data_IF_842951409758
#
_entry.id   IF_842951409758
#
_cell.length_a   1.000
_cell.length_b   1.000
_cell.length_c   1.000
_cell.angle_alpha   90.00
_cell.angle_beta   90.00
_cell.angle_gamma   90.00
#
_symmetry.space_group_name_H-M   'P 1'
#
loop_
_entity.id
_entity.type
_entity.pdbx_description
1 polymer ?
#
# COMPACT_ATOMS: atom_id res chain seq x y z
N UNK A 1 -1.64 9.71 -8.77
CA UNK A 1 -0.71 10.82 -9.02
C UNK A 1 -0.83 10.81 -7.54
N UNK A 2 0.68 10.76 -6.91
CA UNK A 2 0.63 10.72 -5.62
C UNK A 2 1.40 12.55 -4.98
N UNK A 3 1.41 12.81 -4.70
CA UNK A 3 1.81 14.49 -4.27
C UNK A 3 2.17 14.16 -2.80
N UNK A 4 3.57 15.21 -2.82
CA UNK A 4 4.32 15.41 -1.35
C UNK A 4 3.21 16.36 -0.50
N UNK A 5 3.11 15.07 0.45
CA UNK A 5 2.10 15.66 1.46
C UNK A 5 3.23 16.07 2.78
N UNK A 6 4.31 15.08 3.22
CA UNK A 6 4.38 15.43 4.71
C UNK A 6 6.32 14.78 4.24
N UNK A 7 7.19 15.13 5.54
CA UNK A 7 8.24 15.23 5.11
C UNK A 7 8.92 13.43 4.87
N UNK A 8 7.58 12.58 5.45
CA UNK A 8 7.90 11.02 5.28
C UNK A 8 6.88 10.36 4.32
N UNK A 9 5.95 10.84 3.64
CA UNK A 9 4.79 10.62 3.27
C UNK A 9 4.65 11.23 1.95
N UNK A 10 3.86 10.83 0.57
CA UNK A 10 2.89 11.27 -0.27
C UNK A 10 1.43 11.08 -0.15
N UNK A 11 0.65 11.98 -0.44
CA UNK A 11 -0.58 11.57 -0.47
C UNK A 11 -1.00 11.58 -2.02
N UNK A 12 -2.04 10.41 -1.75
CA UNK A 12 -2.62 9.70 -3.08
C UNK A 12 -3.96 9.31 -2.71
N UNK A 13 -5.02 9.19 -4.25
CA UNK A 13 -6.50 8.94 -3.91
C UNK A 13 -6.50 7.55 -4.67
N UNK A 14 -6.97 6.03 -4.46
CA UNK A 14 -6.99 4.53 -5.05
C UNK A 14 -8.08 4.71 -4.66
N UNK A 15 -8.77 3.34 -5.05
CA UNK A 15 -10.02 2.75 -4.93
C UNK A 15 -9.48 1.71 -3.70
N UNK A 16 -10.61 1.52 -2.94
CA UNK A 16 -10.07 0.73 -2.05
C UNK A 16 -11.46 -0.44 -2.19
N UNK A 17 -10.75 -1.83 -2.77
CA UNK A 17 -11.49 -3.26 -2.54
C UNK A 17 -11.40 -4.34 -1.85
N UNK A 18 -12.13 -4.70 -1.24
CA UNK A 18 -12.19 -6.38 -0.66
C UNK A 18 -11.19 -7.05 -1.79
N UNK A 19 -10.41 -8.12 -0.96
CA UNK A 19 -9.84 -8.96 -1.99
C UNK A 19 -9.69 -10.24 -0.68
N UNK A 20 -9.64 -11.23 -1.86
CA UNK A 20 -9.47 -12.42 -1.00
C UNK A 20 -8.39 -13.14 -0.46
N UNK A 21 -7.46 -12.05 -1.05
CA UNK A 21 -6.15 -12.93 -0.53
C UNK A 21 -5.61 -12.09 0.63
N UNK A 22 -4.40 -12.93 1.33
CA UNK A 22 -3.88 -12.69 2.72
C UNK A 22 -2.97 -11.35 2.64
N UNK A 23 -2.94 -11.20 1.20
CA UNK A 23 -1.60 -9.91 1.18
C UNK A 23 -2.81 -8.63 0.37
N UNK A 24 -1.84 -6.92 0.73
CA UNK A 24 -2.58 -5.93 0.12
C UNK A 24 -2.11 -6.04 -0.65
N UNK A 25 -2.72 -5.60 -2.05
CA UNK A 25 -2.04 -5.98 -3.60
C UNK A 25 -2.63 -4.87 -4.49
N UNK A 26 -1.75 -3.92 -5.24
CA UNK A 26 -1.86 -2.97 -6.03
C UNK A 26 -1.87 -3.51 -7.81
N UNK A 27 -2.66 -2.76 -8.54
CA UNK A 27 -1.83 -3.11 -10.24
C UNK A 27 -0.49 -3.06 -10.27
N UNK A 28 0.50 -4.02 -10.89
CA UNK A 28 1.89 -4.56 -11.06
C UNK A 28 2.61 -3.17 -11.60
N UNK A 29 1.88 -3.13 -12.71
CA UNK A 29 2.40 -1.72 -13.77
C UNK A 29 2.40 -0.38 -13.09
N UNK A 30 1.53 -0.17 -11.62
CA UNK A 30 1.42 1.06 -11.05
C UNK A 30 2.17 0.82 -10.07
N UNK A 31 2.54 -0.33 -9.36
CA UNK A 31 3.36 -0.56 -8.70
C UNK A 31 4.38 -0.04 -8.77
N UNK A 32 5.23 -0.60 -10.21
CA UNK A 32 6.46 -0.52 -10.67
C UNK A 32 6.81 0.88 -10.81
N UNK A 33 5.59 1.64 -11.32
CA UNK A 33 5.69 3.09 -12.33
C UNK A 33 6.01 3.82 -10.79
N UNK A 34 5.61 3.61 -9.86
CA UNK A 34 5.45 4.53 -8.00
C UNK A 34 6.70 4.01 -7.79
N UNK A 35 7.34 2.84 -7.99
CA UNK A 35 8.86 2.47 -7.43
C UNK A 35 9.94 3.27 -8.22
N UNK A 36 9.95 3.20 -8.77
CA UNK A 36 10.31 4.06 -10.17
C UNK A 36 10.88 5.73 -10.10
N UNK A 37 9.67 6.26 -9.95
CA UNK A 37 9.21 7.76 -9.81
C UNK A 37 9.43 8.30 -8.33
N UNK A 38 9.08 6.98 -7.08
CA UNK A 38 9.15 7.69 -5.64
C UNK A 38 10.43 7.13 -4.89
N UNK A 39 10.61 5.62 -5.13
CA UNK A 39 11.65 5.24 -4.58
C UNK A 39 12.87 4.58 -5.23
N UNK A 40 13.59 5.61 -6.39
CA UNK A 40 14.12 5.33 -7.56
C UNK A 40 15.05 3.72 -7.72
N UNK A 41 13.73 3.05 -7.60
CA UNK A 41 14.48 1.43 -7.62
C UNK A 41 13.23 0.62 -8.51
N UNK A 42 13.29 0.14 -9.54
CA UNK A 42 12.63 -0.42 -10.26
C UNK A 42 12.51 -1.77 -9.88
N UNK A 43 13.78 -1.90 -9.82
CA UNK A 43 14.27 -3.72 -9.43
C UNK A 43 13.95 -4.99 -8.54
N UNK A 44 13.53 -3.80 -7.30
CA UNK A 44 13.84 -4.75 -6.09
C UNK A 44 11.96 -4.79 -5.75
N UNK A 45 11.62 -6.76 -5.36
CA UNK A 45 10.36 -6.41 -4.76
C UNK A 45 9.85 -6.32 -3.65
N UNK A 46 10.27 -5.31 -3.10
CA UNK A 46 10.15 -4.93 -1.92
C UNK A 46 8.74 -4.57 -1.90
N UNK A 47 7.41 -4.35 -1.09
CA UNK A 47 6.32 -4.11 -0.55
C UNK A 47 6.52 -2.39 -0.26
N UNK A 48 5.65 -1.28 -1.03
CA UNK A 48 5.16 -0.56 -0.45
C UNK A 48 4.32 -0.21 0.53
N UNK A 49 4.71 0.70 1.23
CA UNK A 49 3.91 1.02 2.88
C UNK A 49 2.92 1.60 2.62
N UNK A 50 1.77 1.83 2.50
CA UNK A 50 0.76 2.60 2.52
C UNK A 50 -0.08 3.20 3.08
N UNK A 51 -0.26 4.33 4.66
CA UNK A 51 -1.31 4.46 5.55
C UNK A 51 -2.92 4.46 4.76
N UNK A 52 -3.59 3.72 5.32
CA UNK A 52 -4.88 3.87 4.51
C UNK A 52 -5.81 4.09 6.23
N UNK A 53 -6.37 5.10 6.32
CA UNK A 53 -7.08 5.45 7.39
C UNK A 53 -5.85 5.82 8.46
N UNK A 54 -6.35 4.30 9.33
CA UNK A 54 -5.15 4.95 10.71
C UNK A 54 -4.41 3.79 10.40
N UNK A 55 -3.98 2.72 9.63
CA UNK A 55 -3.35 1.59 9.21
C UNK A 55 -2.29 1.46 8.43
N UNK A 56 -0.82 1.18 8.86
CA UNK A 56 0.25 1.39 7.61
C UNK A 56 -0.31 -0.48 7.29
N UNK A 57 0.20 -0.79 5.85
CA UNK A 57 -0.47 -1.75 4.86
C UNK A 57 0.91 -1.92 4.06
N UNK A 58 1.17 -3.30 4.44
CA UNK A 58 2.45 -3.43 3.33
C UNK A 58 1.75 -3.71 1.68
N UNK A 59 1.95 -3.48 0.46
CA UNK A 59 0.75 -3.24 -0.34
C UNK A 59 2.06 -3.59 -1.76
N UNK A 60 1.75 -5.14 -2.24
CA UNK A 60 2.69 -5.46 -3.57
C UNK A 60 2.06 -5.36 -4.68
N UNK A 61 2.79 -5.79 -5.81
CA UNK A 61 2.07 -5.23 -7.25
C UNK A 61 1.71 -7.22 -7.55
N UNK A 62 0.70 -6.73 -8.18
CA UNK A 62 -0.19 -8.31 -8.81
C UNK A 62 -1.00 -8.24 -9.90
N UNK A 63 -1.14 -9.09 -10.57
CA UNK A 63 -1.37 -8.86 -11.81
C UNK A 63 -3.34 -9.25 -11.14
N UNK A 64 -4.12 -8.89 -12.12
CA UNK A 64 -5.53 -9.08 -12.09
C UNK A 64 -6.63 -7.82 -10.75
N UNK A 65 -5.51 -6.22 -10.48
CA UNK A 65 -6.50 -5.49 -9.75
C UNK A 65 -6.46 -4.63 -10.89
N UNK A 66 -7.50 -3.80 -10.41
CA UNK A 66 -7.54 -3.06 -11.37
C UNK A 66 -6.68 -1.58 -11.52
N UNK A 67 -6.24 -1.26 -12.29
CA UNK A 67 -5.68 0.24 -12.66
C UNK A 67 -6.13 1.06 -11.35
N UNK A 68 -5.11 1.92 -10.35
CA UNK A 68 -5.36 2.72 -9.98
C UNK A 68 -6.31 2.47 -8.14
N UNK A 69 -6.66 1.00 -7.92
CA UNK A 69 -6.80 0.28 -6.95
C UNK A 69 -6.18 -0.24 -6.33
N UNK A 70 -6.13 -0.44 -4.75
CA UNK A 70 -5.62 -1.37 -3.91
C UNK A 70 -6.60 -2.15 -3.54
N UNK A 71 -6.30 -3.66 -3.91
CA UNK A 71 -7.23 -4.45 -3.23
C UNK A 71 -6.23 -4.37 -1.51
N UNK A 72 -7.36 -5.09 -1.06
CA UNK A 72 -7.30 -4.96 0.70
C UNK A 72 -7.90 -6.70 1.43
N UNK A 73 -6.86 -7.14 2.29
CA UNK A 73 -7.70 -8.08 2.98
C UNK A 73 -8.80 -7.75 3.92
N UNK A 74 -10.10 -8.76 3.83
CA UNK A 74 -11.11 -8.33 4.43
C UNK A 74 -10.59 -7.95 6.20
N UNK A 75 -9.45 -8.61 7.03
CA UNK A 75 -9.29 -8.44 8.03
C UNK A 75 -8.62 -7.09 8.18
N UNK A 76 -7.85 -6.34 7.26
CA UNK A 76 -7.27 -5.44 7.13
C UNK A 76 -7.95 -4.36 6.87
N UNK A 77 -8.75 -4.19 6.05
CA UNK A 77 -10.64 -3.74 5.28
C UNK A 77 -10.75 -3.25 6.59
N UNK A 78 -11.23 -3.88 6.85
CA UNK A 78 -11.98 -3.92 8.49
C UNK A 78 -11.38 -2.84 9.42
N UNK A 79 -10.20 -2.72 9.49
CA UNK A 79 -9.03 -2.29 10.43
C UNK A 79 -9.01 -0.61 9.51
N UNK A 80 -8.97 -0.43 8.76
CA UNK A 80 -8.73 1.21 7.99
C UNK A 80 -10.11 2.11 7.60
N UNK A 81 -10.97 1.47 8.27
CA UNK A 81 -12.63 2.18 8.89
C UNK A 81 -13.27 2.54 7.07
N UNK A 82 -12.81 2.12 6.06
CA UNK A 82 -13.49 2.25 4.65
C UNK A 82 -14.84 1.25 4.73
N UNK A 83 -15.61 2.79 4.93
CA UNK A 83 -17.15 2.15 4.75
C UNK A 83 -17.36 1.89 3.20
N UNK A 84 -18.67 0.68 2.47
CA UNK A 84 -19.15 -0.06 1.91
C UNK A 84 -17.87 0.82 0.30
N UNK A 85 -17.21 -0.57 0.23
CA UNK A 85 -16.20 -0.55 -0.41
C UNK A 85 -16.93 -1.38 -1.86
N UNK A 86 -16.41 -1.30 -3.32
CA UNK A 86 -15.21 -0.12 -3.24
C UNK A 86 -15.65 1.26 -3.37
N UNK A 87 -14.76 1.97 -2.64
CA UNK A 87 -14.66 3.22 -2.20
C UNK A 87 -13.24 4.08 -2.71
N UNK A 88 -13.42 5.44 -3.32
CA UNK A 88 -12.34 5.85 -3.62
C UNK A 88 -11.62 6.87 -1.89
N UNK A 89 -10.93 6.50 -1.79
CA UNK A 89 -9.99 6.52 -0.19
C UNK A 89 -8.47 7.14 -0.36
N UNK A 90 -8.14 8.30 0.39
CA UNK A 90 -6.86 8.69 0.64
C UNK A 90 -5.97 7.88 1.33
N UNK A 91 -5.03 8.13 0.48
CA UNK A 91 -3.87 6.80 0.77
C UNK A 91 -2.40 7.29 1.16
N UNK A 92 -1.75 7.57 2.09
CA UNK A 92 -0.25 8.14 2.77
C UNK A 92 0.76 7.11 2.12
N UNK A 93 1.71 6.85 1.11
CA UNK A 93 2.13 6.07 0.66
C UNK A 93 3.73 6.70 1.50
N UNK A 94 4.47 5.98 2.22
CA UNK A 94 5.85 6.20 2.90
C UNK A 94 6.83 6.32 2.13
N UNK A 95 7.64 7.61 2.25
CA UNK A 95 8.63 7.29 1.25
C UNK A 95 9.97 5.92 1.66
N UNK A 96 10.42 5.86 0.75
CA UNK A 96 11.20 4.75 0.93
C UNK A 96 12.13 4.68 2.07
N UNK A 97 12.87 5.94 2.67
CA UNK A 97 13.62 5.62 4.14
C UNK A 97 12.00 5.12 5.43
N UNK A 98 11.39 5.48 4.97
CA UNK A 98 9.60 5.68 6.16
C UNK A 98 9.68 4.14 6.24
N UNK A 99 8.88 3.69 4.79
CA UNK A 99 8.87 2.15 4.52
C UNK A 99 9.97 1.12 5.31
N UNK A 100 10.91 1.46 5.04
CA UNK A 100 11.86 0.76 5.64
C UNK A 100 12.25 0.29 7.22
N UNK A 101 11.80 1.84 7.77
CA UNK A 101 12.09 1.52 9.25
C UNK A 101 10.80 0.97 9.75
N UNK A 102 9.36 1.12 8.85
CA UNK A 102 8.11 0.36 9.55
C UNK A 102 7.94 -1.03 9.49
N UNK A 103 8.92 -1.46 7.97
CA UNK A 103 9.15 -2.79 8.09
C UNK A 103 9.89 -3.56 8.89
N UNK A 104 11.15 -3.04 9.11
CA UNK A 104 11.77 -3.49 10.50
C UNK A 104 11.35 -3.52 11.90
N UNK A 105 10.43 -2.13 12.01
CA UNK A 105 9.84 -2.10 13.32
C UNK A 105 9.12 -2.98 13.41
N UNK A 106 8.28 -3.78 12.43
CA UNK A 106 6.95 -4.55 12.20
C UNK A 106 6.02 -3.77 12.74
N UNK A 107 5.88 -2.56 12.46
CA UNK A 107 4.46 -1.71 12.68
C UNK A 107 3.73 -1.75 11.58
N UNK A 108 3.50 -2.69 10.64
CA UNK A 108 2.75 -2.55 9.74
C UNK A 108 1.38 -3.57 9.98
N UNK A 109 0.43 -3.17 9.66
CA UNK A 109 -0.92 -3.94 10.12
C UNK A 109 -1.23 -5.16 8.85
N UNK A 110 -0.78 -5.96 8.06
CA UNK A 110 -0.99 -6.95 7.31
C UNK A 110 -0.49 -8.63 7.86
N UNK A 111 -1.37 -9.31 7.40
CA UNK A 111 -0.56 -10.66 7.66
C UNK A 111 0.52 -11.39 8.04
N UNK A 112 0.62 -11.56 8.64
CA UNK A 112 2.05 -12.23 9.65
C UNK A 112 3.25 -12.04 8.81
N UNK A 113 4.35 -10.96 10.18
CA UNK A 113 5.91 -11.47 9.41
C UNK A 113 6.67 -12.53 9.53
N UNK A 114 6.30 -13.35 9.18
CA UNK A 114 6.98 -14.68 9.03
C UNK A 114 7.45 -15.33 7.86
N UNK A 115 8.57 -14.23 6.66
CA UNK A 115 9.37 -14.91 6.47
C UNK A 115 10.29 -13.92 6.25
N UNK A 116 11.59 -13.95 6.96
CA UNK A 116 12.90 -13.62 6.81
C UNK A 116 13.98 -14.59 6.63
#
# INVERSE_FOLDING_TARGET
>A
MFERFSSGYYLGRLYVEPHEDDRAVMHREQHGRVREDLYDDADDPAPLVMKIGSTHIPVHGADGVPGRTVALPEAVLAATGVENPPALSEVLLAKADRASQLLDLGSVGGADPADF
#
